data_IF_484260845705
#
_entry.id   IF_484260845705
#
_cell.length_a   1.000
_cell.length_b   1.000
_cell.length_c   1.000
_cell.angle_alpha   90.00
_cell.angle_beta   90.00
_cell.angle_gamma   90.00
#
_symmetry.space_group_name_H-M   'P 1'
#
loop_
_entity.id
_entity.type
_entity.pdbx_description
1 polymer ?
#
# COMPACT_ATOMS: atom_id res chain seq x y z
N UNK A 1 -0.93 -19.52 8.17
CA UNK A 1 -1.18 -17.80 8.64
C UNK A 1 -2.27 -17.87 7.91
N UNK A 2 -3.95 -17.28 8.75
CA UNK A 2 -4.78 -16.49 8.52
C UNK A 2 -4.34 -15.25 7.49
N UNK A 3 -4.69 -14.86 5.94
CA UNK A 3 -4.62 -13.91 5.71
C UNK A 3 -5.53 -12.71 6.24
N UNK A 4 -4.92 -12.27 7.27
CA UNK A 4 -5.03 -10.51 7.79
C UNK A 4 -6.85 -10.05 6.55
N UNK A 5 -7.39 -9.90 6.92
CA UNK A 5 -8.67 -9.60 6.44
C UNK A 5 -8.26 -7.77 6.09
N UNK A 6 -7.65 -7.48 5.06
CA UNK A 6 -7.33 -5.98 4.70
C UNK A 6 -8.43 -5.23 4.33
N UNK A 7 -8.78 -4.42 5.48
CA UNK A 7 -9.92 -3.53 4.57
C UNK A 7 -9.40 -2.50 3.38
N UNK A 8 -10.59 -1.82 3.08
CA UNK A 8 -10.31 -1.39 1.82
C UNK A 8 -9.26 0.03 2.01
N UNK A 9 -9.54 0.51 3.56
CA UNK A 9 -8.71 1.53 3.78
C UNK A 9 -7.69 0.87 3.68
N UNK A 10 -6.90 0.33 4.69
CA UNK A 10 -5.84 -0.61 4.86
C UNK A 10 -4.74 -0.80 3.48
N UNK A 11 -5.67 -1.29 2.87
CA UNK A 11 -5.42 -1.28 1.42
C UNK A 11 -4.16 -0.23 0.94
N UNK A 12 -5.34 0.79 0.49
CA UNK A 12 -4.85 1.88 0.56
C UNK A 12 -3.66 2.87 0.83
N UNK A 13 -3.53 2.26 2.27
CA UNK A 13 -2.74 2.85 3.21
C UNK A 13 -1.55 2.44 2.54
N UNK A 14 -1.32 0.78 2.49
CA UNK A 14 -0.30 0.34 2.40
C UNK A 14 0.41 0.69 0.76
N UNK A 15 -0.91 0.94 0.00
CA UNK A 15 -0.03 1.65 -1.12
C UNK A 15 0.66 2.76 -1.15
N UNK A 16 -0.08 3.80 -0.63
CA UNK A 16 0.46 5.12 -0.20
C UNK A 16 1.87 4.63 -0.11
N UNK A 17 1.62 3.99 1.26
CA UNK A 17 3.07 3.71 1.71
C UNK A 17 4.57 3.61 0.65
N UNK A 18 4.09 2.95 0.43
CA UNK A 18 4.63 1.85 -0.85
C UNK A 18 4.96 2.86 -1.69
N UNK A 19 4.63 3.46 -2.36
CA UNK A 19 4.35 4.94 -3.88
C UNK A 19 5.36 6.08 -3.17
N UNK A 20 4.74 6.43 -1.75
CA UNK A 20 5.82 7.04 -0.83
C UNK A 20 7.39 7.00 -0.46
N UNK A 21 7.12 5.94 -0.27
CA UNK A 21 8.83 5.14 0.21
C UNK A 21 9.66 4.97 -1.19
N UNK A 22 8.98 4.75 -2.32
CA UNK A 22 9.36 4.87 -3.38
C UNK A 22 9.90 6.30 -3.72
N UNK A 23 8.66 6.75 -3.87
CA UNK A 23 9.35 8.42 -4.87
C UNK A 23 10.20 9.41 -3.58
N UNK A 24 10.08 8.98 -2.09
CA UNK A 24 11.00 10.27 -1.19
C UNK A 24 12.44 9.12 -1.55
N UNK A 25 13.03 7.99 -1.68
CA UNK A 25 13.85 7.46 -2.06
C UNK A 25 13.89 7.03 -3.84
N UNK A 26 14.79 7.62 -4.15
CA UNK A 26 15.25 7.78 -5.76
C UNK A 26 16.40 6.61 -5.76
N UNK A 27 17.03 6.17 -4.82
CA UNK A 27 17.86 5.22 -4.37
C UNK A 27 17.31 3.42 -4.13
N UNK A 28 15.95 3.58 -3.67
CA UNK A 28 15.79 2.62 -3.38
C UNK A 28 14.54 1.53 -4.77
N UNK A 29 15.34 0.26 -4.88
CA UNK A 29 14.17 -0.43 -5.67
C UNK A 29 12.92 -0.85 -5.17
N UNK A 30 12.00 -0.99 -5.90
CA UNK A 30 10.61 -1.70 -5.73
C UNK A 30 10.91 -2.30 -4.76
N UNK A 31 11.80 -3.46 -5.39
CA UNK A 31 11.78 -4.52 -4.17
C UNK A 31 12.10 -4.76 -2.63
N UNK A 32 12.90 -3.46 -2.57
CA UNK A 32 13.39 -3.33 -1.15
C UNK A 32 11.99 -2.79 -0.48
N UNK A 33 11.20 -1.55 -1.02
CA UNK A 33 10.17 -1.00 -0.65
C UNK A 33 9.17 -1.66 -0.40
N UNK A 34 8.97 -3.19 -1.35
CA UNK A 34 7.84 -4.07 -1.04
C UNK A 34 7.89 -4.91 0.07
N UNK A 35 9.47 -5.35 0.27
CA UNK A 35 9.97 -6.43 1.54
C UNK A 35 9.93 -5.28 2.70
N UNK A 36 10.13 -3.68 2.44
CA UNK A 36 9.52 -3.31 3.73
C UNK A 36 7.97 -2.88 4.66
N UNK A 37 7.22 -3.25 3.52
CA UNK A 37 5.66 -2.94 3.65
C UNK A 37 5.13 -4.24 3.85
N UNK A 38 5.55 -5.05 3.33
CA UNK A 38 5.30 -6.87 4.20
C UNK A 38 5.90 -7.31 5.11
N UNK A 39 6.82 -6.45 5.84
CA UNK A 39 7.37 -6.76 7.51
C UNK A 39 6.53 -5.51 7.92
N UNK A 40 6.26 -4.36 7.44
CA UNK A 40 5.28 -3.26 8.26
C UNK A 40 4.16 -3.43 8.49
N UNK A 41 3.57 -3.90 7.51
CA UNK A 41 2.24 -4.34 7.62
C UNK A 41 1.35 -6.20 7.52
N UNK A 42 2.97 -6.74 8.15
CA UNK A 42 2.36 -8.38 8.20
C UNK A 42 1.25 -8.88 7.47
N UNK A 43 1.59 -8.59 6.05
CA UNK A 43 0.80 -8.66 5.14
C UNK A 43 1.93 -9.68 4.34
N UNK A 44 1.44 -10.48 2.82
CA UNK A 44 2.13 -11.06 2.52
C UNK A 44 2.28 -10.67 0.67
N UNK A 45 3.27 -11.40 -0.17
CA UNK A 45 3.51 -10.69 -1.01
C UNK A 45 2.75 -10.95 -2.38
N UNK A 46 1.90 -12.05 -1.90
CA UNK A 46 0.59 -11.97 -2.68
C UNK A 46 -0.29 -11.05 -2.66
N UNK A 47 -0.45 -10.60 -0.92
CA UNK A 47 -1.43 -9.39 -0.80
C UNK A 47 -0.89 -8.03 -1.30
N UNK A 48 0.58 -7.49 -1.12
CA UNK A 48 0.93 -6.60 -1.29
C UNK A 48 0.62 -6.59 -3.03
N UNK A 49 0.77 -7.43 -3.96
CA UNK A 49 1.13 -7.44 -5.31
C UNK A 49 -0.79 -7.19 -5.73
N UNK A 50 -1.91 -7.66 -4.92
CA UNK A 50 -3.23 -7.39 -5.22
C UNK A 50 -3.44 -5.77 -5.10
N UNK A 51 -2.76 -5.24 -3.89
CA UNK A 51 -2.83 -3.97 -3.77
C UNK A 51 -2.29 -3.23 -4.85
N UNK A 52 -1.58 -3.42 -4.82
CA UNK A 52 -0.63 -2.67 -6.58
C UNK A 52 -1.52 -2.76 -7.43
N UNK A 53 -2.07 -3.95 -8.08
CA UNK A 53 -2.94 -3.93 -8.88
C UNK A 53 -4.08 -3.48 -9.46
N UNK A 54 -4.45 -3.32 -7.82
CA UNK A 54 -5.91 -2.84 -7.65
C UNK A 54 -5.69 -1.28 -7.36
N UNK A 55 -4.36 -0.81 -6.75
CA UNK A 55 -4.45 0.92 -6.78
C UNK A 55 -3.54 1.54 -8.09
N UNK A 56 -3.14 0.81 -8.74
CA UNK A 56 -2.77 1.00 -10.61
C UNK A 56 -3.97 1.35 -11.22
N UNK A 57 -4.82 -0.15 -10.94
CA UNK A 57 -5.63 -0.03 -11.54
C UNK A 57 -7.07 0.86 -11.78
N UNK A 58 -7.13 1.18 -10.31
CA UNK A 58 -8.49 2.14 -9.73
C UNK A 58 -7.87 3.26 -9.18
N UNK A 59 -6.59 3.89 -10.18
CA UNK A 59 -5.87 5.27 -9.60
C UNK A 59 -6.15 5.92 -8.73
N UNK A 60 -5.85 5.11 -7.37
CA UNK A 60 -6.24 5.53 -6.06
C UNK A 60 -5.37 6.92 -5.92
N UNK A 61 -6.15 7.70 -5.86
CA UNK A 61 -5.54 8.81 -4.85
C UNK A 61 -4.75 8.98 -3.97
N UNK A 62 -3.90 10.11 -3.47
CA UNK A 62 -3.50 10.20 -2.10
C UNK A 62 -4.36 10.17 -1.05
N UNK A 63 -4.43 9.31 -0.51
CA UNK A 63 -6.03 9.21 0.66
C UNK A 63 -6.17 10.57 1.59
N UNK A 64 -5.36 11.76 1.42
CA UNK A 64 -5.73 12.70 2.08
C UNK A 64 -6.80 13.42 1.49
N UNK A 65 -7.57 13.05 0.32
CA UNK A 65 -9.07 13.61 -0.48
C UNK A 65 -10.09 13.14 0.06
N UNK A 66 -10.11 11.55 1.04
CA UNK A 66 -11.17 11.21 0.99
C UNK A 66 -12.01 10.40 2.96
N UNK A 67 -10.84 11.13 3.76
CA UNK A 67 -11.05 10.94 4.73
C UNK A 67 -11.74 12.13 5.73
N UNK A 68 -11.97 13.05 4.78
CA UNK A 68 -13.19 14.22 5.27
C UNK A 68 -14.38 13.74 5.12
N UNK A 69 -14.81 12.49 5.78
CA UNK A 69 -16.47 12.64 5.70
C UNK A 69 -17.01 11.69 6.86
N UNK A 70 -16.39 11.92 7.76
CA UNK A 70 -16.88 10.63 8.59
C UNK A 70 -16.89 11.49 10.29
N UNK A 71 -18.08 12.45 10.19
CA UNK A 71 -18.47 13.30 11.55
C UNK A 71 -18.91 14.63 10.86
#
# INVERSE_FOLDING_TARGET
>A
MRAKRLTLQERKEIFRALTEMQDESPTMSISESRQNIIQQYKITDMQLRLIEDEGTDKDWPPLDKVMQKAG
#
